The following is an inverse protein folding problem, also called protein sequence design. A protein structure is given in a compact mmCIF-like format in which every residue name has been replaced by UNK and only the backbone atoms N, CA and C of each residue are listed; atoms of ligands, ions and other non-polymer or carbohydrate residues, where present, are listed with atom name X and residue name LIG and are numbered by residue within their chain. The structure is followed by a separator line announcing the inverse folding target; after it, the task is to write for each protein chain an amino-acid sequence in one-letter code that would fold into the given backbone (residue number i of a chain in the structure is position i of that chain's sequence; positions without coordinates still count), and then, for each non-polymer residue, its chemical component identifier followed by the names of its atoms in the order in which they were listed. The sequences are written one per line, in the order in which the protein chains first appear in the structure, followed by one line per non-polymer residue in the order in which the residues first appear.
data_IF_335105550773
#
_entry.id   IF_335105550773
#
_cell.length_a   1.000
_cell.length_b   1.000
_cell.length_c   1.000
_cell.angle_alpha   90.00
_cell.angle_beta   90.00
_cell.angle_gamma   90.00
#
_symmetry.space_group_name_H-M   'P 1'
#
loop_
_entity.id
_entity.type
_entity.pdbx_description
1 polymer ?
#
# COMPACT_ATOMS: atom_id res chain seq x y z
N UNK A 1 -20.33 -28.47 22.74
CA UNK A 1 -19.63 -28.19 21.13
C UNK A 1 -17.77 -27.52 21.77
N UNK A 2 -17.47 -28.45 22.14
CA UNK A 2 -15.30 -27.78 22.39
C UNK A 2 -14.72 -27.38 21.47
N UNK A 3 -14.53 -25.98 21.55
CA UNK A 3 -13.61 -25.26 20.37
C UNK A 3 -12.45 -25.69 20.88
N UNK A 4 -11.61 -25.91 19.65
CA UNK A 4 -10.64 -27.11 19.67
C UNK A 4 -9.17 -25.67 19.77
N UNK A 5 -8.84 -26.01 20.94
CA UNK A 5 -7.73 -25.10 21.44
C UNK A 5 -6.24 -25.66 20.12
N UNK A 6 -6.10 -24.76 19.74
CA UNK A 6 -4.68 -25.27 18.43
C UNK A 6 -3.70 -25.07 19.58
N UNK A 7 -3.09 -26.11 20.29
CA UNK A 7 -1.91 -26.07 20.84
C UNK A 7 -0.48 -25.94 19.66
N UNK A 8 0.13 -24.95 19.83
CA UNK A 8 0.92 -24.27 18.83
C UNK A 8 2.31 -25.90 19.18
N UNK A 9 2.63 -26.81 18.32
CA UNK A 9 4.30 -27.07 18.99
C UNK A 9 5.08 -26.26 18.85
N UNK A 10 6.48 -27.32 19.96
CA UNK A 10 7.46 -26.96 19.68
C UNK A 10 8.25 -26.75 18.29
N UNK A 11 7.53 -27.48 17.39
CA UNK A 11 8.17 -27.56 16.00
C UNK A 11 7.42 -26.24 15.20
N UNK A 12 6.65 -25.63 15.36
CA UNK A 12 6.01 -24.63 14.54
C UNK A 12 6.95 -23.27 15.18
N UNK A 13 7.76 -23.58 16.09
CA UNK A 13 8.70 -22.63 16.61
C UNK A 13 10.14 -22.30 15.64
N UNK A 14 10.31 -23.51 15.05
CA UNK A 14 11.07 -23.57 14.20
C UNK A 14 10.72 -22.97 12.56
N UNK A 15 10.10 -22.73 12.53
CA UNK A 15 9.64 -22.39 10.83
C UNK A 15 9.40 -20.75 10.89
N UNK A 16 10.84 -20.18 10.79
CA UNK A 16 10.50 -19.07 11.40
C UNK A 16 10.83 -18.25 9.42
N UNK A 17 10.06 -18.53 9.10
CA UNK A 17 9.44 -18.13 7.57
C UNK A 17 8.14 -18.10 7.53
N UNK A 18 7.41 -16.81 6.95
CA UNK A 18 5.89 -16.95 6.85
C UNK A 18 5.24 -16.07 7.56
N UNK A 19 5.16 -15.13 8.01
CA UNK A 19 4.57 -14.04 8.52
C UNK A 19 3.59 -13.42 7.73
N UNK A 20 4.58 -13.18 6.76
CA UNK A 20 4.18 -12.75 5.18
C UNK A 20 3.71 -13.42 4.21
N UNK A 21 3.38 -12.97 3.00
CA UNK A 21 3.26 -13.67 1.62
C UNK A 21 3.96 -12.83 0.54
N UNK A 22 5.58 -12.94 0.34
CA UNK A 22 6.16 -11.86 -0.81
C UNK A 22 5.48 -12.12 -1.96
N UNK A 23 4.69 -13.31 -2.51
CA UNK A 23 4.72 -14.17 -3.65
C UNK A 23 5.42 -14.90 -4.64
N UNK A 24 5.06 -15.22 -5.59
CA UNK A 24 6.33 -16.09 -5.84
C UNK A 24 7.16 -15.67 -6.50
N UNK A 25 7.16 -14.16 -7.17
CA UNK A 25 8.24 -13.37 -7.89
C UNK A 25 9.05 -12.78 -6.68
N UNK A 26 8.67 -12.47 -6.03
CA UNK A 26 9.24 -12.50 -4.44
C UNK A 26 10.16 -13.34 -4.12
N UNK A 27 10.00 -14.39 -3.69
CA UNK A 27 10.98 -15.65 -3.54
C UNK A 27 11.92 -15.83 -3.93
N UNK A 28 11.37 -15.97 -5.86
CA UNK A 28 12.79 -16.10 -6.75
C UNK A 28 13.84 -15.17 -6.91
N UNK A 29 13.45 -13.71 -6.59
CA UNK A 29 14.27 -12.83 -6.42
C UNK A 29 14.90 -12.98 -5.34
N UNK A 30 13.93 -13.10 -3.53
CA UNK A 30 15.21 -13.15 -2.83
C UNK A 30 16.47 -14.33 -3.27
N UNK A 31 15.86 -15.52 -3.80
CA UNK A 31 16.56 -16.90 -3.76
C UNK A 31 17.69 -16.65 -4.79
N UNK A 32 17.43 -15.41 -5.81
CA UNK A 32 18.80 -14.84 -6.82
C UNK A 32 19.21 -13.94 -6.27
N UNK A 33 19.08 -13.10 -5.34
CA UNK A 33 19.66 -12.24 -4.41
C UNK A 33 20.56 -13.08 -3.36
N UNK A 34 20.49 -14.35 -3.27
CA UNK A 34 21.20 -15.01 -2.36
C UNK A 34 22.57 -16.16 -3.05
N UNK A 35 21.88 -15.90 -3.95
CA UNK A 35 23.15 -16.97 -5.06
C UNK A 35 23.68 -16.12 -5.86
N UNK A 36 23.21 -15.52 -6.74
CA UNK A 36 23.11 -14.41 -8.00
C UNK A 36 24.43 -13.63 -7.71
N UNK A 37 25.40 -13.69 -8.35
CA UNK A 37 26.60 -12.86 -8.88
C UNK A 37 25.95 -10.95 -8.41
N UNK A 38 25.07 -10.81 -9.02
CA UNK A 38 24.91 -9.11 -8.82
C UNK A 38 24.02 -9.21 -7.31
N UNK A 39 23.12 -10.29 -6.74
CA UNK A 39 23.06 -10.20 -5.14
C UNK A 39 24.16 -10.26 -4.41
N UNK A 40 24.77 -11.00 -4.33
CA UNK A 40 26.42 -10.85 -3.86
C UNK A 40 27.44 -9.30 -4.02
N UNK A 41 27.30 -8.58 -4.93
CA UNK A 41 27.78 -7.45 -5.43
C UNK A 41 26.96 -6.49 -4.56
N UNK A 42 25.46 -6.85 -4.61
CA UNK A 42 24.53 -5.68 -3.62
C UNK A 42 24.79 -5.39 -2.24
N UNK A 43 25.08 -6.94 -1.68
CA UNK A 43 25.44 -7.36 -0.62
C UNK A 43 26.37 -6.86 -0.14
N UNK A 44 27.73 -7.14 -0.83
CA UNK A 44 29.20 -6.19 -0.98
C UNK A 44 29.02 -5.05 -0.70
N UNK A 45 28.23 -3.92 -1.66
CA UNK A 45 28.01 -2.83 -1.54
C UNK A 45 27.36 -2.15 -0.28
N UNK A 46 25.95 -2.85 0.27
CA UNK A 46 25.80 -2.58 1.35
C UNK A 46 26.03 -2.26 2.96
N UNK A 47 26.86 -3.72 2.92
CA UNK A 47 27.78 -3.88 3.86
C UNK A 47 28.79 -3.10 4.05
N UNK A 48 29.15 -2.62 3.18
CA UNK A 48 30.82 -1.84 2.73
C UNK A 48 30.54 -0.60 3.83
N UNK A 49 31.47 -1.04 5.17
CA UNK A 49 31.93 0.52 6.08
C UNK A 49 32.41 1.27 5.76
N UNK A 50 31.68 2.29 4.94
CA UNK A 50 32.47 3.45 4.32
C UNK A 50 31.75 4.67 4.90
N UNK A 51 30.81 4.69 6.09
CA UNK A 51 29.57 5.95 6.30
C UNK A 51 30.66 6.00 7.74
N UNK A 52 30.04 7.10 8.79
CA UNK A 52 30.23 7.34 9.94
C UNK A 52 28.89 7.70 10.36
N UNK A 53 29.14 8.29 12.28
CA UNK A 53 27.76 8.41 12.65
C UNK A 53 27.59 9.64 12.45
N UNK A 54 28.55 10.62 12.11
CA UNK A 54 27.93 12.36 11.69
C UNK A 54 27.19 11.88 10.37
N UNK A 55 26.86 10.88 9.26
CA UNK A 55 26.02 10.77 8.33
C UNK A 55 24.75 10.16 8.72
N UNK A 56 24.75 9.98 10.10
CA UNK A 56 23.54 9.37 10.63
C UNK A 56 23.18 11.22 11.20
N UNK A 57 21.56 11.78 12.00
CA UNK A 57 21.42 12.54 12.33
C UNK A 57 21.19 12.67 13.60
N UNK A 58 22.01 11.76 14.18
CA UNK A 58 21.89 10.67 15.90
C UNK A 58 23.63 10.96 16.47
N UNK A 59 23.09 11.42 17.54
CA UNK A 59 24.58 11.37 18.58
C UNK A 59 24.78 9.94 18.70
N UNK A 60 26.84 9.89 19.03
CA UNK A 60 27.20 9.00 19.69
C UNK A 60 26.89 8.26 20.81
N UNK A 61 26.56 9.21 22.01
CA UNK A 61 25.77 8.86 22.70
C UNK A 61 24.68 7.63 22.65
N UNK A 62 23.56 8.00 21.68
CA UNK A 62 22.74 7.18 21.66
C UNK A 62 23.25 5.78 20.82
N UNK A 63 24.03 6.16 19.68
CA UNK A 63 24.35 4.95 18.79
C UNK A 63 25.27 3.97 19.85
N UNK A 64 26.15 4.26 20.72
CA UNK A 64 26.71 3.29 21.50
C UNK A 64 25.73 3.04 22.72
N UNK A 65 24.52 3.83 23.70
CA UNK A 65 23.70 2.85 23.94
C UNK A 65 23.00 1.92 23.12
N UNK A 66 22.15 2.02 21.83
CA UNK A 66 21.80 1.26 21.36
C UNK A 66 22.97 0.09 20.95
N UNK A 67 23.74 0.16 20.88
CA UNK A 67 24.85 -0.73 20.36
C UNK A 67 25.57 -1.63 22.05
N UNK A 68 24.95 -0.95 22.90
CA UNK A 68 25.25 -2.09 24.19
C UNK A 68 23.91 -2.83 24.42
N UNK A 69 23.26 -1.82 23.99
CA UNK A 69 21.19 -3.36 24.02
C UNK A 69 21.75 -4.38 23.23
N UNK A 70 22.73 -4.51 21.99
CA UNK A 70 22.69 -5.41 21.02
C UNK A 70 21.77 -5.10 19.82
N UNK A 71 21.35 -4.00 19.67
CA UNK A 71 20.07 -3.40 18.45
C UNK A 71 21.59 -2.75 17.42
N UNK A 72 22.59 -2.61 17.55
CA UNK A 72 23.44 -2.07 16.55
C UNK A 72 24.43 -2.84 16.89
N UNK A 73 25.21 -3.42 15.19
CA UNK A 73 26.51 -4.99 15.33
C UNK A 73 27.27 -3.84 16.19
N UNK A 74 28.49 -4.58 16.67
CA UNK A 74 29.61 -3.64 17.21
C UNK A 74 30.66 -3.99 16.05
N UNK A 75 31.34 -3.01 15.42
CA UNK A 75 32.31 -2.81 14.49
C UNK A 75 33.67 -3.31 14.57
N UNK A 76 33.66 -4.12 15.74
CA UNK A 76 35.52 -4.76 16.16
C UNK A 76 36.47 -3.64 16.08
N UNK A 77 36.15 -2.00 16.59
CA UNK A 77 37.06 -1.34 16.73
C UNK A 77 38.18 -1.20 17.97
N UNK A 78 39.41 -1.01 17.90
CA UNK A 78 40.46 -0.27 19.00
C UNK A 78 39.93 0.76 19.61
N UNK A 79 40.30 0.50 20.98
CA UNK A 79 39.61 1.87 21.41
C UNK A 79 40.03 3.23 21.15
N UNK A 80 38.99 3.93 21.10
CA UNK A 80 39.18 5.49 20.39
C UNK A 80 39.30 5.26 18.88
N UNK A 81 38.99 4.65 17.83
CA UNK A 81 39.25 4.24 16.63
C UNK A 81 37.58 4.92 16.32
N UNK A 82 37.10 5.47 14.67
CA UNK A 82 35.78 5.86 14.88
C UNK A 82 34.87 5.09 14.37
N UNK A 83 33.59 4.63 14.73
CA UNK A 83 32.68 3.74 14.27
C UNK A 83 32.40 3.94 12.89
N UNK A 84 32.96 3.27 11.72
CA UNK A 84 32.17 2.88 10.50
C UNK A 84 30.89 2.36 10.25
N UNK A 85 30.09 3.07 9.73
CA UNK A 85 28.84 2.48 9.44
C UNK A 85 28.66 1.97 7.97
N UNK A 86 28.23 1.02 7.35
CA UNK A 86 27.23 0.35 6.15
C UNK A 86 26.24 1.49 5.88
N UNK A 87 25.50 1.31 4.53
CA UNK A 87 24.16 1.92 4.23
C UNK A 87 23.10 1.48 5.22
N UNK A 88 23.34 -0.14 5.20
CA UNK A 88 22.04 -1.20 5.71
C UNK A 88 22.42 -0.75 7.17
N UNK A 89 23.41 -0.43 8.20
CA UNK A 89 23.42 0.22 9.04
C UNK A 89 23.01 1.26 9.40
N UNK A 90 23.00 2.34 8.25
CA UNK A 90 22.58 3.82 8.78
C UNK A 90 20.85 3.83 8.64
N UNK A 91 20.36 2.50 7.48
CA UNK A 91 19.06 3.03 7.14
C UNK A 91 18.07 2.16 8.52
N UNK A 92 18.86 1.25 8.87
CA UNK A 92 18.40 0.39 10.56
C UNK A 92 18.12 1.12 11.10
N UNK A 93 19.68 2.26 11.51
CA UNK A 93 19.44 3.41 12.71
C UNK A 93 18.38 4.30 12.63
N UNK A 94 17.64 4.86 11.07
CA UNK A 94 16.69 5.42 10.67
C UNK A 94 15.12 4.60 10.91
N UNK A 95 15.42 3.37 10.61
CA UNK A 95 14.23 2.59 11.62
C UNK A 95 14.14 2.55 12.73
N UNK A 96 15.14 2.53 13.90
CA UNK A 96 15.01 2.26 15.07
C UNK A 96 14.65 3.82 15.48
N UNK A 97 15.02 4.97 14.45
CA UNK A 97 14.59 6.55 14.90
C UNK A 97 13.18 6.35 14.94
N UNK A 98 13.01 5.77 13.59
CA UNK A 98 11.14 5.63 13.73
C UNK A 98 10.53 5.32 14.57
N UNK A 99 10.60 4.04 14.96
CA UNK A 99 10.00 2.99 15.64
C UNK A 99 9.77 3.96 17.02
N UNK A 100 11.07 4.02 17.91
CA UNK A 100 11.03 5.20 18.88
C UNK A 100 10.43 6.44 18.94
N UNK A 101 10.02 6.88 17.47
CA UNK A 101 8.91 8.15 16.95
C UNK A 101 8.02 7.91 17.62
N UNK A 102 7.48 6.33 16.99
CA UNK A 102 5.81 6.06 17.28
C UNK A 102 5.55 5.56 18.50
N UNK A 103 6.85 5.78 19.89
CA UNK A 103 6.18 4.60 20.97
C UNK A 103 6.59 3.28 21.21
N UNK A 104 7.43 2.43 19.98
CA UNK A 104 7.49 1.77 20.03
C UNK A 104 8.88 0.78 21.39
N UNK A 105 8.16 0.24 22.23
CA UNK A 105 8.77 -0.18 23.39
C UNK A 105 10.51 -0.58 22.90
N UNK A 106 11.17 -0.66 23.40
CA UNK A 106 12.79 -0.81 23.52
C UNK A 106 13.36 -1.38 23.42
N UNK A 107 12.72 -2.19 24.95
CA UNK A 107 12.74 -4.04 24.97
C UNK A 107 12.22 -4.87 24.22
N UNK A 108 11.45 -4.22 23.17
CA UNK A 108 10.61 -5.00 22.36
C UNK A 108 11.83 -5.21 20.91
N UNK A 109 12.76 -4.00 20.54
CA UNK A 109 13.55 -3.76 19.52
C UNK A 109 14.09 -4.83 19.31
N UNK A 110 15.06 -5.63 20.17
CA UNK A 110 15.95 -6.59 20.03
C UNK A 110 14.97 -7.95 19.13
N UNK A 111 14.31 -8.03 19.61
CA UNK A 111 12.99 -9.03 18.73
C UNK A 111 13.27 -8.50 17.66
N UNK A 112 12.66 -7.35 17.06
CA UNK A 112 12.88 -7.06 15.57
C UNK A 112 14.12 -6.96 14.83
N UNK A 113 15.03 -6.72 15.60
CA UNK A 113 16.63 -6.73 14.92
C UNK A 113 16.79 -8.39 14.87
N UNK A 114 16.32 -9.24 15.59
CA UNK A 114 16.60 -10.60 15.54
C UNK A 114 16.13 -11.00 14.11
N UNK A 115 14.26 -10.94 14.36
CA UNK A 115 13.88 -11.23 13.11
C UNK A 115 14.34 -10.56 11.85
N UNK A 116 14.54 -9.60 11.69
CA UNK A 116 15.03 -9.19 10.82
C UNK A 116 16.52 -9.33 10.08
N UNK A 117 17.51 -9.33 11.31
CA UNK A 117 18.94 -9.84 10.55
C UNK A 117 19.20 -11.69 10.79
N UNK A 118 18.19 -12.28 11.09
CA UNK A 118 18.30 -13.97 11.26
C UNK A 118 18.86 -14.52 10.65
N UNK A 119 20.08 -15.09 10.56
CA UNK A 119 20.71 -15.66 9.57
C UNK A 119 20.67 -17.24 9.73
N UNK A 120 19.57 -17.99 9.14
CA UNK A 120 19.20 -19.23 9.30
C UNK A 120 20.63 -19.71 8.55
N UNK A 121 20.34 -20.93 9.45
CA UNK A 121 21.08 -22.38 9.31
C UNK A 121 21.82 -22.72 8.09
N UNK A 122 23.20 -22.80 7.67
CA UNK A 122 23.62 -23.29 6.59
C UNK A 122 23.54 -24.12 5.22
N UNK A 123 22.20 -23.66 4.75
CA UNK A 123 21.24 -23.83 3.54
C UNK A 123 20.14 -22.74 3.37
N UNK A 124 20.05 -21.65 4.40
CA UNK A 124 18.80 -20.63 4.33
C UNK A 124 19.14 -19.73 5.21
N UNK A 125 20.20 -18.69 5.26
CA UNK A 125 20.32 -17.47 5.45
C UNK A 125 19.77 -16.52 4.97
N UNK A 126 18.80 -15.93 6.25
CA UNK A 126 18.07 -15.49 6.05
C UNK A 126 18.44 -13.66 6.05
N UNK A 127 18.69 -12.92 5.09
CA UNK A 127 18.99 -11.31 4.91
C UNK A 127 17.78 -10.72 4.71
N UNK A 128 16.56 -10.71 4.80
CA UNK A 128 15.43 -10.49 4.53
C UNK A 128 15.62 -8.80 4.60
N UNK A 129 15.77 -8.48 5.52
CA UNK A 129 16.23 -6.49 5.84
C UNK A 129 17.04 -6.27 4.40
N UNK A 130 18.54 -6.60 4.63
CA UNK A 130 19.38 -6.31 2.74
C UNK A 130 18.67 -6.59 1.83
N UNK A 131 18.08 -7.54 1.81
CA UNK A 131 16.99 -7.60 0.55
C UNK A 131 15.96 -6.64 0.03
N UNK A 132 15.45 -6.08 0.82
CA UNK A 132 14.29 -5.13 1.03
C UNK A 132 15.21 -4.07 0.78
N UNK A 133 16.26 -3.38 1.78
CA UNK A 133 17.04 -2.11 1.15
C UNK A 133 17.44 -2.37 -0.31
N UNK A 134 17.81 -3.47 -0.41
CA UNK A 134 18.23 -3.63 -2.10
C UNK A 134 17.52 -3.25 -3.21
N UNK A 135 16.18 -4.01 -2.69
CA UNK A 135 15.16 -3.32 -3.62
C UNK A 135 14.72 -2.54 -3.41
N UNK A 136 14.44 -1.24 -2.38
CA UNK A 136 14.49 -0.21 -2.16
C UNK A 136 15.26 0.68 -2.97
N UNK A 137 16.72 0.53 -2.95
CA UNK A 137 17.39 1.15 -3.87
C UNK A 137 17.25 0.97 -5.40
N UNK A 138 17.01 -0.12 -5.77
CA UNK A 138 16.00 -0.60 -7.13
C UNK A 138 14.50 -0.09 -7.50
N UNK A 139 14.33 1.06 -6.67
CA UNK A 139 13.07 1.27 -6.56
C UNK A 139 12.02 0.64 -6.77
N UNK A 140 12.04 -0.10 -6.22
CA UNK A 140 10.22 -1.42 -5.95
C UNK A 140 10.11 -0.81 -4.23
N UNK A 141 8.80 -0.77 -4.22
CA UNK A 141 7.91 -0.66 -3.26
C UNK A 141 8.40 -1.48 -2.17
N UNK A 142 9.37 -1.26 -0.53
CA UNK A 142 9.34 -2.26 0.31
C UNK A 142 8.72 -1.11 1.36
N UNK A 143 8.28 -2.36 2.35
CA UNK A 143 8.04 -2.11 3.83
C UNK A 143 8.49 -2.90 4.70
N UNK A 144 8.70 -2.27 5.80
CA UNK A 144 8.80 -2.70 7.37
C UNK A 144 7.56 -3.27 7.81
N UNK A 145 6.93 -4.35 7.93
CA UNK A 145 5.87 -4.47 9.37
C UNK A 145 6.31 -4.77 10.90
N UNK A 146 6.29 -4.46 11.67
CA UNK A 146 6.71 -4.16 12.92
C UNK A 146 4.75 -4.66 13.66
N UNK A 147 5.04 -5.81 14.62
CA UNK A 147 4.15 -6.19 15.27
C UNK A 147 4.48 -5.87 16.48
N UNK A 148 2.99 -5.74 17.57
CA UNK A 148 3.48 -5.61 18.86
C UNK A 148 3.98 -6.40 19.82
N UNK A 149 4.58 -7.78 19.74
CA UNK A 149 5.39 -8.73 19.90
C UNK A 149 6.76 -8.17 19.48
N UNK A 150 6.98 -7.01 18.97
CA UNK A 150 7.95 -6.98 18.56
C UNK A 150 8.86 -7.97 17.28
N UNK A 151 8.16 -8.70 16.69
CA UNK A 151 8.41 -9.70 15.28
C UNK A 151 8.42 -8.73 14.36
N UNK A 152 8.82 -8.89 13.08
CA UNK A 152 8.93 -7.81 11.88
C UNK A 152 9.43 -8.62 10.77
N UNK A 153 8.59 -7.98 9.15
CA UNK A 153 8.95 -8.71 8.64
C UNK A 153 8.97 -7.58 7.21
N UNK A 154 9.65 -7.71 6.63
CA UNK A 154 10.04 -7.08 5.12
C UNK A 154 9.25 -7.54 4.14
N UNK A 155 8.38 -6.60 3.42
CA UNK A 155 7.12 -7.22 2.43
C UNK A 155 7.11 -6.00 1.39
N UNK A 156 6.68 -6.39 0.04
CA UNK A 156 6.19 -5.85 -1.12
C UNK A 156 5.35 -4.56 -0.41
N UNK A 157 5.91 -3.16 -0.93
CA UNK A 157 4.24 -2.22 -0.58
C UNK A 157 2.84 -2.94 -0.70
N UNK A 158 2.79 -3.27 -2.34
CA UNK A 158 1.74 -3.96 -2.98
C UNK A 158 0.94 -4.65 -2.25
N UNK A 159 1.52 -5.21 -1.34
CA UNK A 159 0.86 -6.70 -0.77
C UNK A 159 0.85 -6.62 0.49
N UNK A 160 0.63 -5.53 1.66
CA UNK A 160 0.54 -4.88 2.39
C UNK A 160 -0.83 -5.47 3.10
N UNK A 161 -1.58 -4.74 2.42
CA UNK A 161 -3.25 -4.83 2.20
C UNK A 161 -4.08 -6.24 1.98
N UNK A 162 -3.00 -6.80 1.64
CA UNK A 162 -3.86 -7.94 0.43
C UNK A 162 -3.51 -9.15 1.42
N UNK A 163 -2.24 -8.93 2.24
CA UNK A 163 -1.84 -9.79 3.12
C UNK A 163 -2.71 -9.37 4.51
N UNK A 164 -3.06 -8.52 4.94
CA UNK A 164 -4.18 -8.04 5.83
C UNK A 164 -5.02 -8.37 5.59
N UNK A 165 -5.74 -8.73 4.45
CA UNK A 165 -7.45 -8.90 4.35
C UNK A 165 -7.16 -10.68 4.23
N UNK A 166 -6.34 -11.22 3.63
CA UNK A 166 -6.56 -12.82 3.33
C UNK A 166 -5.61 -13.31 4.71
N UNK A 167 -5.36 -12.41 5.37
CA UNK A 167 -4.43 -13.19 6.38
C UNK A 167 -5.09 -12.93 7.44
N UNK A 168 -5.73 -12.05 7.94
CA UNK A 168 -6.18 -11.30 8.74
C UNK A 168 -5.15 -10.76 9.99
N UNK A 169 -4.21 -9.69 9.58
CA UNK A 169 -3.13 -9.47 10.24
C UNK A 169 -3.86 -8.37 11.16
N UNK A 170 -4.01 -8.60 11.99
CA UNK A 170 -4.12 -7.52 13.27
C UNK A 170 -3.61 -5.87 13.09
N UNK A 171 -2.74 -5.87 14.46
CA UNK A 171 -2.12 -4.19 14.31
C UNK A 171 -0.63 -4.21 14.30
N UNK A 172 -0.28 -3.55 13.21
CA UNK A 172 1.73 -3.79 12.81
C UNK A 172 1.25 -1.73 12.70
N UNK A 173 2.94 -1.54 12.73
CA UNK A 173 3.42 -0.53 12.40
C UNK A 173 4.04 -0.28 10.63
N UNK A 174 3.66 0.17 10.21
CA UNK A 174 4.56 0.18 8.72
C UNK A 174 5.33 1.39 8.64
N UNK A 175 6.98 1.25 8.30
CA UNK A 175 7.67 1.33 8.07
C UNK A 175 8.05 1.88 6.55
N UNK A 176 7.38 2.24 5.74
CA UNK A 176 7.86 2.83 4.30
C UNK A 176 9.28 2.58 4.00
N UNK A 177 10.54 1.62 3.32
CA UNK A 177 11.59 1.94 3.00
C UNK A 177 11.91 3.03 2.34
N UNK A 178 10.91 2.88 1.31
CA UNK A 178 11.97 4.12 0.02
C UNK A 178 11.53 5.46 0.42
N UNK A 179 10.79 5.82 1.05
CA UNK A 179 10.38 7.41 2.33
C UNK A 179 11.47 7.47 3.21
N UNK A 180 11.79 6.43 3.90
CA UNK A 180 13.13 6.71 4.83
C UNK A 180 14.48 6.99 4.16
N UNK A 181 14.94 6.18 2.98
CA UNK A 181 16.04 6.10 2.10
C UNK A 181 16.04 7.33 1.65
N UNK A 182 14.97 7.53 1.28
CA UNK A 182 15.02 9.02 0.42
C UNK A 182 14.97 10.38 1.36
N UNK A 183 14.53 10.43 2.56
CA UNK A 183 15.14 11.13 3.42
C UNK A 183 16.87 11.31 4.29
N UNK A 184 17.44 9.88 3.98
CA UNK A 184 18.89 9.53 4.39
C UNK A 184 19.53 10.15 2.93
N UNK A 185 18.96 10.01 1.88
CA UNK A 185 20.20 10.61 0.75
C UNK A 185 19.19 11.34 0.00
N UNK A 186 19.51 12.88 0.10
CA UNK A 186 18.54 13.97 0.01
C UNK A 186 19.00 14.08 -1.48
N UNK A 187 20.19 13.46 -2.12
CA UNK A 187 20.46 14.06 -3.29
C UNK A 187 20.06 12.54 -4.67
N UNK A 188 19.10 11.49 -3.65
CA UNK A 188 19.05 10.25 -4.53
C UNK A 188 16.97 10.63 -4.48
N UNK A 189 16.32 9.85 -5.73
CA UNK A 189 14.84 9.62 -5.57
C UNK A 189 14.88 8.39 -5.16
N UNK A 190 14.58 7.49 -4.50
CA UNK A 190 14.20 6.38 -4.21
C UNK A 190 11.84 6.26 -4.14
N UNK A 191 11.67 7.19 -4.49
CA UNK A 191 10.08 7.16 -4.89
C UNK A 191 10.18 5.79 -6.10
N UNK A 192 9.05 4.82 -5.56
CA UNK A 192 8.19 3.47 -6.02
C UNK A 192 8.61 3.71 -7.63
N UNK A 193 9.34 2.76 -8.48
CA UNK A 193 8.64 3.00 -9.56
C UNK A 193 7.45 1.69 -9.47
N UNK A 194 6.03 2.53 -9.26
CA UNK A 194 4.79 1.63 -9.87
C UNK A 194 5.16 1.07 -11.12
N UNK A 195 5.58 0.08 -11.11
CA UNK A 195 5.37 -1.43 -12.29
C UNK A 195 3.44 -1.11 -12.39
N UNK A 196 2.76 -0.50 -12.76
CA UNK A 196 1.42 0.01 -12.13
C UNK A 196 0.56 -1.43 -12.06
N UNK A 197 0.51 -1.91 -10.78
CA UNK A 197 -0.45 -3.16 -10.08
C UNK A 197 -1.35 -2.70 -10.69
N UNK A 198 -2.00 -2.09 -10.93
CA UNK A 198 -3.14 -1.74 -11.80
C UNK A 198 -2.94 -2.40 -13.16
N UNK A 199 -2.98 -3.12 -13.79
CA UNK A 199 -3.09 -3.71 -15.01
C UNK A 199 -4.04 -3.20 -16.08
N UNK A 200 -4.76 -1.79 -15.66
CA UNK A 200 -5.67 -1.35 -16.61
C UNK A 200 -5.38 0.56 -16.82
N UNK A 201 -5.55 0.49 -18.12
CA UNK A 201 -5.37 1.75 -18.34
C UNK A 201 -6.28 3.07 -18.38
N UNK A 202 -5.69 3.86 -18.64
CA UNK A 202 -6.67 4.77 -18.16
C UNK A 202 -8.19 4.97 -18.86
N UNK A 203 -8.23 4.01 -20.30
CA UNK A 203 -9.70 4.41 -20.79
C UNK A 203 -10.40 2.78 -20.02
N UNK A 204 -10.00 1.74 -19.79
CA UNK A 204 -10.10 0.82 -18.77
C UNK A 204 -10.84 1.48 -17.99
N UNK A 205 -9.71 1.86 -17.01
CA UNK A 205 -10.49 2.77 -15.66
C UNK A 205 -11.80 3.47 -16.10
N UNK A 206 -12.01 4.31 -17.02
CA UNK A 206 -12.97 5.22 -17.11
C UNK A 206 -13.60 4.18 -17.84
N UNK A 207 -13.99 2.98 -17.76
CA UNK A 207 -15.27 1.73 -18.50
C UNK A 207 -15.71 1.66 -16.95
N UNK A 208 -14.50 0.81 -16.36
CA UNK A 208 -15.28 0.58 -14.89
C UNK A 208 -16.01 1.62 -14.12
N UNK A 209 -15.56 3.09 -14.09
CA UNK A 209 -15.97 4.31 -13.38
C UNK A 209 -17.24 3.87 -13.91
N UNK A 210 -17.58 3.50 -15.23
CA UNK A 210 -19.07 4.08 -15.53
C UNK A 210 -19.98 3.15 -15.06
N UNK A 211 -19.42 1.40 -15.21
CA UNK A 211 -20.29 0.75 -14.54
C UNK A 211 -20.51 0.50 -13.18
N UNK A 212 -19.55 1.23 -12.53
CA UNK A 212 -19.49 1.67 -10.80
C UNK A 212 -20.25 2.09 -10.27
N UNK A 213 -20.57 3.23 -11.12
CA UNK A 213 -21.66 4.88 -10.87
C UNK A 213 -22.86 4.57 -10.68
N UNK A 214 -23.45 2.97 -10.80
CA UNK A 214 -24.75 2.82 -10.88
C UNK A 214 -25.86 3.92 -11.75
N UNK A 215 -25.24 4.92 -12.36
CA UNK A 215 -26.06 6.04 -13.19
C UNK A 215 -26.41 5.57 -14.45
N UNK A 216 -25.79 4.42 -15.05
CA UNK A 216 -26.14 3.36 -16.78
C UNK A 216 -26.55 2.36 -16.26
N UNK A 217 -28.08 2.25 -17.02
CA UNK A 217 -27.84 1.11 -17.50
C UNK A 217 -27.51 -0.17 -18.35
N UNK A 218 -26.79 0.23 -18.99
CA UNK A 218 -25.70 -0.06 -19.85
C UNK A 218 -24.37 0.73 -20.20
N UNK A 219 -22.97 0.18 -20.38
CA UNK A 219 -22.06 0.70 -20.78
C UNK A 219 -21.57 -0.27 -21.99
N UNK A 220 -21.48 -0.10 -22.91
CA UNK A 220 -21.09 -0.49 -24.65
C UNK A 220 -19.41 0.31 -24.80
N UNK A 221 -18.87 -0.59 -25.28
CA UNK A 221 -17.37 -0.44 -25.68
C UNK A 221 -16.88 -0.79 -26.97
N UNK A 222 -16.45 0.39 -27.81
CA UNK A 222 -15.86 -0.06 -29.39
C UNK A 222 -14.37 -0.28 -29.45
N UNK A 223 -13.85 -1.08 -30.09
CA UNK A 223 -12.59 -1.24 -29.94
C UNK A 223 -11.97 -1.44 -31.28
N UNK A 224 -10.69 -0.81 -31.31
CA UNK A 224 -9.68 -1.10 -32.62
C UNK A 224 -8.64 -1.68 -32.08
N UNK A 225 -7.64 -2.72 -32.65
CA UNK A 225 -6.53 -3.23 -32.73
C UNK A 225 -6.39 -3.65 -31.19
N UNK A 226 -7.33 -3.65 -30.17
CA UNK A 226 -7.24 -3.77 -28.96
C UNK A 226 -7.27 -2.56 -27.85
N UNK A 227 -7.63 -1.44 -28.59
CA UNK A 227 -7.79 -0.28 -27.68
C UNK A 227 -8.87 0.34 -27.32
N UNK A 228 -9.45 0.58 -26.48
CA UNK A 228 -10.50 1.00 -26.43
C UNK A 228 -10.76 2.37 -26.96
N UNK A 229 -11.56 2.82 -27.85
CA UNK A 229 -11.91 3.69 -29.18
C UNK A 229 -12.78 4.96 -28.45
N UNK A 230 -14.31 4.10 -28.34
CA UNK A 230 -15.59 4.59 -27.49
C UNK A 230 -15.56 4.03 -26.74
N UNK A 231 -16.33 5.09 -25.39
CA UNK A 231 -17.33 4.39 -24.29
C UNK A 231 -18.91 5.17 -24.68
N UNK A 232 -19.80 4.33 -24.69
CA UNK A 232 -21.60 4.24 -25.03
C UNK A 232 -21.94 4.24 -23.89
N UNK A 233 -22.62 5.05 -23.10
CA UNK A 233 -23.42 5.04 -21.85
C UNK A 233 -24.48 5.12 -21.88
N UNK A 234 -25.57 4.50 -21.22
CA UNK A 234 -27.06 4.31 -21.42
C UNK A 234 -27.40 4.49 -20.01
N UNK A 235 -28.29 5.96 -19.85
CA UNK A 235 -29.49 5.51 -18.61
C UNK A 235 -30.82 5.94 -19.21
N UNK A 236 -31.35 6.11 -18.20
CA UNK A 236 -32.77 6.58 -18.08
C UNK A 236 -33.44 7.92 -17.26
N UNK A 237 -33.82 8.71 -18.04
CA UNK A 237 -33.65 9.83 -17.15
C UNK A 237 -35.17 10.06 -17.25
N UNK A 238 -35.26 11.00 -16.11
CA UNK A 238 -36.52 11.26 -15.85
C UNK A 238 -37.57 11.95 -16.81
N UNK A 239 -39.16 11.15 -17.27
CA UNK A 239 -39.98 11.67 -18.39
C UNK A 239 -39.90 13.48 -18.14
N UNK A 240 -40.11 14.17 -16.93
CA UNK A 240 -40.55 15.59 -16.34
C UNK A 240 -39.29 16.14 -16.66
N UNK A 241 -38.10 15.52 -16.97
CA UNK A 241 -37.43 16.86 -17.48
C UNK A 241 -37.00 17.19 -18.91
N UNK A 242 -37.35 18.74 -18.90
CA UNK A 242 -37.42 19.50 -20.39
C UNK A 242 -36.18 19.38 -21.05
N UNK A 243 -37.05 18.60 -22.49
CA UNK A 243 -35.78 18.09 -23.44
C UNK A 243 -34.79 19.31 -23.78
N UNK A 244 -35.09 20.33 -23.66
CA UNK A 244 -34.07 21.63 -23.95
C UNK A 244 -33.12 21.67 -23.07
N UNK A 245 -33.30 21.22 -21.87
CA UNK A 245 -32.20 21.58 -20.85
C UNK A 245 -31.53 19.66 -20.97
N UNK A 246 -31.82 18.87 -21.27
CA UNK A 246 -31.04 17.61 -21.78
C UNK A 246 -30.08 17.51 -22.90
N UNK A 247 -30.84 18.26 -24.06
CA UNK A 247 -29.75 18.74 -25.31
C UNK A 247 -28.89 19.75 -24.89
N UNK A 248 -28.62 20.21 -23.76
CA UNK A 248 -27.57 21.48 -23.81
C UNK A 248 -26.45 20.25 -22.85
N UNK A 249 -26.63 19.78 -21.81
CA UNK A 249 -25.85 18.43 -21.38
C UNK A 249 -25.01 17.68 -21.22
N UNK A 250 -24.40 17.63 -23.12
CA UNK A 250 -23.37 16.99 -23.59
C UNK A 250 -23.29 17.62 -25.28
N UNK A 251 -21.97 17.61 -25.48
CA UNK A 251 -21.49 18.15 -26.93
C UNK A 251 -22.00 17.05 -27.78
N UNK A 252 -22.23 15.70 -27.52
CA UNK A 252 -22.55 14.54 -28.19
C UNK A 252 -23.10 13.65 -27.28
N UNK A 253 -24.73 13.36 -27.82
CA UNK A 253 -25.41 12.37 -27.02
C UNK A 253 -26.51 11.73 -28.04
N UNK A 254 -27.32 10.56 -28.19
CA UNK A 254 -27.96 10.21 -28.95
C UNK A 254 -29.20 10.51 -27.21
N UNK A 255 -30.49 11.05 -27.98
CA UNK A 255 -31.93 11.04 -26.59
C UNK A 255 -32.44 9.93 -27.73
N UNK A 256 -33.22 9.22 -27.01
CA UNK A 256 -34.48 8.16 -27.46
C UNK A 256 -35.86 8.57 -26.99
N UNK A 257 -36.73 9.24 -27.38
CA UNK A 257 -37.36 9.57 -26.75
C UNK A 257 -39.20 8.58 -27.25
N UNK A 258 -39.67 7.81 -26.08
CA UNK A 258 -41.03 7.02 -26.45
C UNK A 258 -42.26 7.81 -25.66
N UNK A 259 -43.14 7.94 -26.35
CA UNK A 259 -44.64 8.02 -26.28
C UNK A 259 -45.91 7.39 -26.22
N UNK A 260 -46.89 7.42 -25.72
CA UNK A 260 -47.76 7.08 -25.46
C UNK A 260 -49.44 7.64 -25.43
N UNK A 261 -50.14 7.65 -26.00
CA UNK A 261 -51.11 8.50 -26.26
C UNK A 261 -50.83 10.54 -25.69
N UNK A 262 -49.87 10.59 -26.44
CA UNK A 262 -49.53 12.64 -26.07
C UNK A 262 -48.08 12.31 -25.02
N UNK A 263 -48.34 11.88 -24.01
CA UNK A 263 -47.05 11.43 -22.97
C UNK A 263 -45.93 11.22 -22.88
N UNK A 264 -45.22 11.30 -22.45
CA UNK A 264 -43.65 10.92 -22.56
C UNK A 264 -43.93 9.81 -21.40
N UNK A 265 -43.37 8.44 -22.44
CA UNK A 265 -43.20 7.27 -21.18
C UNK A 265 -42.10 6.91 -20.76
N UNK A 266 -41.24 7.28 -21.85
CA UNK A 266 -39.45 6.73 -21.52
C UNK A 266 -38.79 7.72 -22.38
N UNK A 267 -37.65 8.34 -21.63
CA UNK A 267 -36.57 8.88 -21.81
C UNK A 267 -35.15 8.09 -21.94
N UNK A 268 -34.56 7.32 -23.18
CA UNK A 268 -33.01 6.92 -22.86
C UNK A 268 -32.18 8.04 -23.32
N UNK A 269 -30.93 7.85 -22.44
CA UNK A 269 -29.88 9.34 -22.92
C UNK A 269 -28.51 7.89 -23.35
N UNK A 270 -28.26 8.48 -24.07
CA UNK A 270 -26.89 7.61 -24.73
C UNK A 270 -25.60 8.47 -25.01
N UNK A 271 -24.78 8.47 -23.72
CA UNK A 271 -23.30 9.88 -24.31
C UNK A 271 -22.37 8.88 -24.60
N UNK A 272 -21.89 9.46 -25.46
CA UNK A 272 -20.64 9.07 -25.98
C UNK A 272 -18.79 9.65 -25.21
N UNK A 273 -18.21 9.29 -25.36
CA UNK A 273 -16.83 9.69 -24.28
C UNK A 273 -16.21 8.97 -24.90
N UNK A 274 -14.96 9.78 -25.75
CA UNK A 274 -13.67 9.31 -26.25
C UNK A 274 -12.91 9.60 -24.80
N UNK A 275 -12.60 8.26 -24.84
CA UNK A 275 -11.31 7.85 -23.56
C UNK A 275 -10.09 9.06 -23.62
N UNK A 276 -9.93 9.42 -22.39
CA UNK A 276 -9.21 10.79 -22.41
C UNK A 276 -7.34 10.21 -23.08
N UNK A 277 -6.83 10.79 -23.74
CA UNK A 277 -5.90 10.95 -24.28
C UNK A 277 -4.77 11.98 -23.47
N UNK A 278 -3.85 11.64 -22.60
CA UNK A 278 -2.85 11.88 -21.96
C UNK A 278 -3.05 12.95 -21.70
N UNK A 279 -3.53 13.98 -20.83
CA UNK A 279 -2.92 15.03 -20.34
C UNK A 279 -2.29 15.28 -19.25
N UNK A 280 -0.54 15.66 -19.46
CA UNK A 280 0.32 15.87 -18.86
C UNK A 280 0.28 16.03 -17.39
N UNK A 281 1.07 15.55 -16.72
CA UNK A 281 0.47 15.29 -14.93
C UNK A 281 0.14 16.60 -14.60
N UNK A 282 -0.95 16.32 -13.99
CA UNK A 282 -1.66 18.00 -12.79
C UNK A 282 -2.28 16.99 -12.43
N UNK A 283 -2.17 16.33 -10.49
CA UNK A 283 -2.92 15.78 -9.62
C UNK A 283 -4.18 16.63 -9.63
N UNK A 284 -5.72 16.03 -10.21
CA UNK A 284 -6.81 16.45 -9.50
C UNK A 284 -7.50 16.20 -8.34
N UNK A 285 -7.22 17.23 -7.88
CA UNK A 285 -7.55 16.58 -5.97
C UNK A 285 -9.11 15.98 -6.33
N UNK A 286 -9.67 15.53 -5.69
CA UNK A 286 -10.86 15.12 -5.09
C UNK A 286 -11.58 15.85 -4.72
N UNK A 287 -11.81 17.21 -4.48
CA UNK A 287 -12.59 17.86 -3.15
C UNK A 287 -13.44 17.96 -3.48
N UNK A 288 -14.38 16.95 -2.38
CA UNK A 288 -15.77 16.59 -2.04
C UNK A 288 -15.85 15.75 -0.71
N UNK A 289 -15.12 16.70 0.17
CA UNK A 289 -15.69 16.61 1.62
C UNK A 289 -16.65 17.16 1.89
N UNK A 290 -18.24 17.01 1.88
CA UNK A 290 -19.16 17.64 2.49
C UNK A 290 -20.06 15.52 2.86
N UNK A 291 -20.20 15.85 4.53
CA UNK A 291 -20.81 14.33 4.98
C UNK A 291 -22.47 14.33 4.53
N UNK A 292 -22.75 13.90 3.84
CA UNK A 292 -24.46 13.19 4.08
C UNK A 292 -25.10 13.69 5.29
N UNK A 293 -25.89 14.81 5.53
CA UNK A 293 -26.97 14.88 6.52
C UNK A 293 -27.72 14.39 6.36
N UNK A 294 -28.25 13.52 7.48
CA UNK A 294 -29.56 12.77 7.25
C UNK A 294 -30.53 13.58 7.80
N UNK A 295 -31.64 14.02 7.02
CA UNK A 295 -32.63 14.06 6.97
C UNK A 295 -33.88 13.72 7.46
N UNK A 296 -34.22 13.27 8.43
CA UNK A 296 -35.31 12.55 8.87
C UNK A 296 -36.09 12.14 9.86
N UNK A 297 -36.42 12.88 10.41
CA UNK A 297 -37.52 13.07 11.90
C UNK A 297 -38.32 11.68 11.42
N UNK A 298 -38.12 10.97 12.62
CA UNK A 298 -39.86 10.36 13.03
C UNK A 298 -40.78 11.00 13.25
N UNK A 299 -41.77 11.08 12.93
CA UNK A 299 -43.10 11.64 13.30
C UNK A 299 -43.22 10.52 14.39
N UNK A 300 -43.15 11.45 15.49
CA UNK A 300 -43.85 10.75 17.03
C UNK A 300 -45.40 10.87 16.67
N UNK A 301 -46.61 10.27 16.71
CA UNK A 301 -47.76 9.83 16.91
C UNK A 301 -48.15 9.61 18.44
N UNK A 302 -48.88 10.84 18.97
CA UNK A 302 -49.28 11.40 20.08
C UNK A 302 -50.27 9.85 20.42
N UNK A 303 -49.58 8.90 21.55
CA UNK A 303 -50.41 8.14 22.45
C UNK A 303 -51.20 8.38 23.16
N UNK A 304 -52.42 9.13 23.23
CA UNK A 304 -53.62 9.36 24.22
C UNK A 304 -53.59 8.17 25.38
N UNK A 305 -53.02 8.05 26.77
CA UNK A 305 -53.22 7.55 27.75
C UNK A 305 -54.72 7.72 28.54
N UNK A 306 -55.87 7.42 27.77
CA UNK A 306 -57.15 7.44 28.96
C UNK A 306 -56.71 6.34 30.11
N UNK A 307 -57.13 6.62 31.22
CA UNK A 307 -56.82 5.70 32.56
C UNK A 307 -58.30 4.77 32.87
N UNK A 308 -57.91 3.55 32.94
CA UNK A 308 -58.91 2.98 33.66
C UNK A 308 -58.76 1.52 33.78
N UNK A 309 -58.77 1.42 35.35
CA UNK A 309 -59.07 0.22 36.30
C UNK A 309 -57.10 -0.26 36.73
#
# INVERSE_FOLDING_TARGET
MATPKFSITHEDQERYVHILRGGDNYDFAFAEYHVGKSGQLASSMLNEKKLTIKDTDQTYRLINHWSSLGLIADDGRSEGAWRKLSILDVIWIHVLVALRGFGFPLEKLRMTQKTLFARGSKTSMCLFFEFAVAQTLMKREQCLIVFPDGKAAAIDGSLVEVNRQIFGIDDYICINLNRLASRIFKDKDFKPIYKASTQLHDNELDVLLHMRSGRYESVSVKMKDGKIELIEATQSVESQKKFIELVKEAKYQKIEVQTADGKIVSIKRTVKTKPATKATGQTRALSSTEPLRSSGKPKSKAVHSNAHD
#
